data_IF_010001677616
#
_entry.id   IF_010001677616
#
_cell.length_a   1.000
_cell.length_b   1.000
_cell.length_c   1.000
_cell.angle_alpha   90.00
_cell.angle_beta   90.00
_cell.angle_gamma   90.00
#
_symmetry.space_group_name_H-M   'P 1'
#
loop_
_entity.id
_entity.type
_entity.pdbx_description
1 polymer ?
#
# COMPACT_ATOMS: atom_id res chain seq x y z
N UNK A 1 -4.70 -26.97 -3.72
CA UNK A 1 -4.10 -26.16 -2.96
C UNK A 1 -4.52 -25.38 -1.48
N UNK A 2 -4.34 -25.10 -0.61
CA UNK A 2 -4.91 -24.40 0.58
C UNK A 2 -4.93 -22.91 0.28
N UNK A 3 -6.09 -22.61 0.82
CA UNK A 3 -6.22 -20.70 0.28
C UNK A 3 -7.74 -20.50 1.32
N UNK A 4 -7.59 -19.13 1.53
CA UNK A 4 -8.20 -18.36 2.24
C UNK A 4 -9.35 -18.14 1.31
N UNK A 5 -10.43 -18.53 1.55
CA UNK A 5 -11.97 -18.08 0.96
C UNK A 5 -12.66 -17.47 1.09
N UNK A 6 -13.16 -16.19 1.06
CA UNK A 6 -14.82 -15.54 1.54
C UNK A 6 -15.99 -16.18 0.53
N UNK A 7 -16.59 -16.55 1.41
CA UNK A 7 -18.44 -16.97 0.98
C UNK A 7 -19.70 -15.96 0.89
N UNK A 8 -19.11 -15.03 2.24
CA UNK A 8 -20.25 -13.98 2.56
C UNK A 8 -19.06 -12.45 2.86
N UNK A 9 -20.18 -11.66 3.04
CA UNK A 9 -19.78 -10.02 3.35
C UNK A 9 -19.88 -9.67 4.71
N UNK A 10 -19.48 -10.77 5.49
CA UNK A 10 -19.99 -10.44 6.87
C UNK A 10 -18.71 -10.24 7.97
N UNK A 11 -17.29 -9.70 7.47
CA UNK A 11 -16.57 -9.28 8.05
C UNK A 11 -15.32 -10.35 8.25
N UNK A 12 -14.09 -10.49 8.94
CA UNK A 12 -12.99 -11.22 8.91
C UNK A 12 -13.58 -12.67 9.05
N UNK A 13 -14.18 -12.93 10.34
CA UNK A 13 -15.10 -14.56 10.17
C UNK A 13 -15.69 -14.96 9.51
N UNK A 14 -15.83 -14.56 8.82
CA UNK A 14 -16.36 -14.97 7.69
C UNK A 14 -15.64 -15.83 6.15
N UNK A 15 -14.02 -15.52 6.56
CA UNK A 15 -13.31 -15.92 5.95
C UNK A 15 -13.03 -17.67 6.19
N UNK A 16 -12.98 -18.72 5.28
CA UNK A 16 -12.53 -19.61 5.63
C UNK A 16 -11.10 -20.41 4.74
N UNK A 17 -10.33 -21.30 5.77
CA UNK A 17 -9.00 -21.48 5.71
C UNK A 17 -9.85 -23.37 4.55
N UNK A 18 -9.38 -23.56 4.03
CA UNK A 18 -10.32 -24.39 2.94
C UNK A 18 -8.82 -25.23 1.81
N UNK A 19 -9.28 -26.37 1.26
CA UNK A 19 -8.51 -26.76 -0.15
C UNK A 19 -9.01 -26.54 -1.25
N UNK A 20 -9.01 -25.57 -2.33
CA UNK A 20 -9.38 -25.54 -3.35
C UNK A 20 -8.10 -25.68 -4.40
N UNK A 21 -9.01 -26.05 -5.92
CA UNK A 21 -7.86 -26.75 -6.90
C UNK A 21 -6.95 -25.57 -7.36
N UNK A 22 -5.87 -26.26 -7.66
CA UNK A 22 -4.55 -25.66 -8.01
C UNK A 22 -4.96 -24.73 -9.65
N UNK A 23 -4.28 -23.87 -9.28
CA UNK A 23 -4.40 -22.89 -10.59
C UNK A 23 -3.14 -23.41 -11.83
N UNK A 24 -4.19 -23.36 -12.98
CA UNK A 24 -3.38 -23.78 -14.35
C UNK A 24 -3.03 -22.61 -15.12
N UNK A 25 -1.73 -22.22 -15.60
CA UNK A 25 -1.41 -20.66 -16.17
C UNK A 25 -2.38 -21.19 -18.01
N UNK A 26 -2.97 -20.23 -18.07
CA UNK A 26 -3.58 -19.99 -19.53
C UNK A 26 -2.52 -19.35 -20.59
N UNK A 27 -2.72 -18.70 -21.45
CA UNK A 27 -1.76 -17.91 -22.52
C UNK A 27 -1.07 -16.54 -22.05
N UNK A 28 0.04 -16.19 -21.80
CA UNK A 28 0.69 -15.63 -21.24
C UNK A 28 0.65 -15.33 -19.56
N UNK A 29 -0.19 -16.23 -19.19
CA UNK A 29 -0.07 -16.24 -17.28
C UNK A 29 1.09 -17.04 -17.42
N UNK A 30 1.23 -16.96 -16.11
CA UNK A 30 2.68 -17.14 -14.93
C UNK A 30 1.58 -17.87 -13.33
N UNK A 31 1.76 -18.69 -12.93
CA UNK A 31 1.55 -19.66 -11.71
C UNK A 31 2.78 -19.51 -10.96
N UNK A 32 2.34 -18.34 -10.23
CA UNK A 32 3.53 -18.28 -8.70
C UNK A 32 3.36 -19.21 -7.53
N UNK A 33 3.57 -19.91 -7.03
CA UNK A 33 3.87 -20.41 -5.45
C UNK A 33 4.53 -19.18 -4.59
N UNK A 34 3.23 -19.42 -3.60
CA UNK A 34 3.78 -18.01 -2.76
C UNK A 34 4.80 -18.53 -1.32
N UNK A 35 5.07 -18.10 -1.06
CA UNK A 35 5.63 -17.89 0.23
C UNK A 35 5.46 -17.21 1.33
N UNK A 36 5.26 -16.16 1.11
CA UNK A 36 4.34 -14.94 1.54
C UNK A 36 3.15 -14.13 0.52
N UNK A 37 2.45 -13.81 1.51
CA UNK A 37 1.54 -12.50 1.59
C UNK A 37 1.21 -11.50 2.49
N UNK A 38 1.03 -10.26 2.01
CA UNK A 38 0.44 -9.32 3.02
C UNK A 38 -0.71 -8.62 2.95
N UNK A 39 -1.11 -8.22 4.58
CA UNK A 39 -2.45 -7.73 4.28
C UNK A 39 -2.50 -6.34 3.79
N UNK A 40 -3.97 -5.49 3.32
CA UNK A 40 -4.40 -4.21 3.04
C UNK A 40 -5.11 -3.98 3.63
N UNK A 41 -5.57 -2.91 3.82
CA UNK A 41 -6.71 -2.08 4.81
C UNK A 41 -8.28 -2.82 3.75
N UNK A 42 -7.82 -2.92 2.46
CA UNK A 42 -9.08 -2.85 1.60
C UNK A 42 -9.68 -4.22 1.39
N UNK A 43 -8.40 -5.19 1.97
CA UNK A 43 -9.13 -6.73 1.97
C UNK A 43 -9.91 -6.46 3.18
N UNK A 44 -9.78 -5.97 3.91
CA UNK A 44 -10.94 -5.95 5.57
C UNK A 44 -12.13 -5.41 4.69
N UNK A 45 -11.65 -4.04 4.03
CA UNK A 45 -12.84 -3.50 3.56
C UNK A 45 -13.54 -4.20 3.06
N UNK A 46 -13.34 -5.18 1.51
CA UNK A 46 -13.82 -6.42 1.06
C UNK A 46 -14.60 -7.10 1.76
N UNK A 47 -14.60 -7.92 3.15
CA UNK A 47 -14.81 -8.67 3.59
C UNK A 47 -16.20 -8.37 4.73
N UNK A 48 -16.10 -6.54 4.51
CA UNK A 48 -17.18 -6.00 4.73
C UNK A 48 -18.22 -5.56 4.42
N UNK A 49 -17.89 -5.77 2.88
CA UNK A 49 -18.83 -5.43 1.77
C UNK A 49 -18.74 -3.94 1.37
N UNK A 50 -17.97 -2.81 1.90
CA UNK A 50 -17.52 -1.44 1.83
C UNK A 50 -16.40 -1.47 0.65
N UNK A 51 -16.26 -2.46 0.46
CA UNK A 51 -15.01 -1.83 -1.02
C UNK A 51 -15.66 -1.68 -2.30
N UNK A 52 -15.29 -0.74 -3.20
CA UNK A 52 -16.36 -0.79 -4.67
C UNK A 52 -16.02 -2.34 -5.35
N UNK A 53 -17.05 -2.86 -5.48
CA UNK A 53 -16.76 -4.18 -6.33
C UNK A 53 -17.24 -5.72 -5.82
N UNK A 54 -17.48 -5.43 -4.18
CA UNK A 54 -17.32 -6.45 -2.70
C UNK A 54 -18.86 -6.75 -3.27
N UNK A 55 -18.95 -7.29 -3.82
CA UNK A 55 -21.00 -7.84 -4.13
C UNK A 55 -21.06 -9.28 -3.94
N UNK A 56 -22.29 -9.89 -3.16
CA UNK A 56 -22.52 -11.49 -3.23
C UNK A 56 -21.82 -12.15 -4.40
N UNK A 57 -22.47 -11.48 -5.75
CA UNK A 57 -21.76 -12.05 -6.92
C UNK A 57 -20.84 -12.10 -7.12
N UNK A 58 -19.98 -11.36 -6.79
CA UNK A 58 -18.81 -12.10 -6.79
C UNK A 58 -17.53 -12.98 -6.11
N UNK A 59 -18.58 -13.68 -5.04
CA UNK A 59 -18.04 -14.63 -3.99
C UNK A 59 -18.54 -16.01 -4.83
N UNK A 60 -17.69 -17.08 -3.75
CA UNK A 60 -16.85 -16.90 -3.44
C UNK A 60 -15.73 -16.40 -4.30
N UNK A 61 -14.38 -15.51 -3.52
CA UNK A 61 -12.91 -15.32 -4.04
C UNK A 61 -12.28 -15.70 -3.14
N UNK A 62 -10.52 -15.76 -3.25
CA UNK A 62 -9.25 -15.96 -3.04
C UNK A 62 -9.05 -14.42 -2.41
N UNK A 63 -9.10 -13.73 -1.29
CA UNK A 63 -8.19 -12.13 -1.42
C UNK A 63 -6.69 -12.23 -1.16
N UNK A 64 -6.40 -10.97 -0.94
CA UNK A 64 -4.83 -11.02 -0.97
C UNK A 64 -4.35 -10.25 -2.51
N UNK A 65 -3.79 -9.28 -1.95
CA UNK A 65 -2.83 -8.48 -3.24
C UNK A 65 -1.59 -8.40 -3.53
N UNK A 66 -0.85 -8.75 -2.46
CA UNK A 66 0.56 -8.63 -2.13
C UNK A 66 0.99 -10.01 -2.12
N UNK A 67 2.25 -10.20 -2.48
CA UNK A 67 2.82 -11.91 -2.55
C UNK A 67 4.17 -11.49 -2.93
N UNK A 68 4.86 -12.64 -2.59
CA UNK A 68 6.39 -12.87 -2.97
C UNK A 68 5.96 -14.17 -3.04
N UNK A 69 7.39 -14.97 -3.97
CA UNK A 69 7.04 -16.51 -3.78
C UNK A 69 8.21 -17.10 -5.16
N UNK A 70 7.74 -18.10 -5.86
CA UNK A 70 8.50 -18.73 -7.16
C UNK A 70 7.75 -18.88 -7.93
N UNK A 71 8.15 -18.90 -9.29
CA UNK A 71 8.09 -19.20 -10.55
C UNK A 71 7.65 -20.70 -10.61
N UNK A 72 6.03 -21.15 -10.54
CA UNK A 72 6.46 -23.05 -11.07
C UNK A 72 5.64 -23.31 -12.15
N UNK A 73 5.22 -22.33 -13.24
CA UNK A 73 4.69 -22.74 -14.36
C UNK A 73 4.20 -21.39 -15.37
N UNK A 74 4.22 -21.55 -16.36
CA UNK A 74 4.19 -20.62 -17.48
C UNK A 74 3.21 -21.23 -18.65
N UNK A 75 2.47 -20.68 -18.97
CA UNK A 75 1.47 -20.67 -19.91
C UNK A 75 2.11 -20.41 -21.23
N UNK A 76 1.25 -21.00 -22.50
CA UNK A 76 1.97 -20.21 -23.69
C UNK A 76 1.90 -19.07 -24.14
N UNK A 77 2.93 -18.68 -24.90
CA UNK A 77 3.69 -17.66 -24.92
C UNK A 77 3.79 -16.06 -23.42
N UNK A 78 3.69 -16.53 -22.61
CA UNK A 78 3.93 -16.19 -21.12
C UNK A 78 5.78 -15.54 -21.44
N UNK A 79 5.61 -13.96 -21.50
CA UNK A 79 7.06 -13.72 -21.17
C UNK A 79 6.96 -13.37 -20.06
N UNK A 80 7.89 -12.90 -19.05
CA UNK A 80 8.79 -12.91 -17.97
C UNK A 80 9.44 -13.49 -16.92
N UNK A 81 9.70 -13.75 -16.36
CA UNK A 81 10.65 -14.76 -15.17
C UNK A 81 10.52 -16.10 -15.36
N UNK A 82 11.56 -17.05 -15.67
CA UNK A 82 11.68 -18.51 -15.22
C UNK A 82 11.33 -19.10 -14.54
N UNK A 83 10.76 -20.17 -15.01
CA UNK A 83 10.62 -20.96 -13.47
C UNK A 83 12.14 -21.04 -12.40
N UNK A 84 11.50 -21.22 -11.29
CA UNK A 84 11.96 -21.32 -10.35
C UNK A 84 13.20 -19.94 -9.68
N UNK A 85 12.71 -18.87 -10.51
CA UNK A 85 13.22 -17.59 -10.00
C UNK A 85 12.15 -17.04 -9.13
N UNK A 86 12.50 -16.46 -8.29
CA UNK A 86 12.17 -15.52 -7.09
C UNK A 86 11.87 -14.68 -7.67
N UNK A 87 10.64 -14.33 -7.28
CA UNK A 87 9.87 -13.12 -7.28
C UNK A 87 8.66 -12.61 -6.97
N UNK A 88 8.33 -11.23 -7.17
CA UNK A 88 7.61 -10.30 -6.49
C UNK A 88 6.30 -9.81 -7.46
N UNK A 89 5.11 -9.68 -6.58
CA UNK A 89 3.78 -9.59 -7.78
C UNK A 89 3.79 -8.49 -7.90
N UNK A 90 2.90 -7.49 -9.13
CA UNK A 90 2.56 -6.68 -9.15
C UNK A 90 1.08 -6.58 -8.86
N UNK A 91 0.20 -6.16 -7.41
CA UNK A 91 -1.40 -6.53 -7.64
C UNK A 91 -1.96 -5.31 -8.87
N UNK A 92 -1.56 -4.06 -9.14
CA UNK A 92 -2.33 -3.39 -10.34
C UNK A 92 -2.62 -3.98 -12.06
N UNK A 93 -3.53 -4.48 -11.93
CA UNK A 93 -3.67 -5.50 -13.42
C UNK A 93 -4.17 -4.55 -13.94
N UNK A 94 -4.04 -4.56 -15.41
CA UNK A 94 -4.56 -3.57 -16.75
C UNK A 94 -4.56 -2.48 -16.40
N UNK A 95 -3.22 -1.77 -16.35
CA UNK A 95 -3.71 -0.42 -15.68
C UNK A 95 -3.81 0.17 -17.16
N UNK A 96 -3.29 -0.18 -18.47
CA UNK A 96 -3.57 0.47 -19.86
C UNK A 96 -2.24 1.40 -20.03
N UNK A 97 -2.63 1.82 -21.40
CA UNK A 97 -1.85 2.67 -21.78
C UNK A 97 -1.06 4.18 -21.12
N UNK A 98 -2.31 5.03 -20.97
CA UNK A 98 -2.21 5.95 -20.12
C UNK A 98 -1.71 5.84 -18.65
N UNK A 99 -0.30 6.82 -18.93
CA UNK A 99 0.32 6.63 -17.29
C UNK A 99 -0.42 7.53 -16.28
N UNK A 100 -0.81 8.05 -16.44
CA UNK A 100 -1.49 8.99 -15.76
C UNK A 100 -2.99 8.49 -14.95
N UNK A 101 -3.75 7.85 -15.39
CA UNK A 101 -5.16 7.07 -14.68
C UNK A 101 -5.24 5.77 -15.93
N UNK A 102 -5.45 5.01 -14.83
CA UNK A 102 -5.49 3.78 -15.19
C UNK A 102 -6.98 3.89 -16.41
N UNK A 103 -6.88 2.35 -16.68
CA UNK A 103 -7.79 2.89 -18.04
C UNK A 103 -9.43 1.73 -17.54
N UNK A 104 -10.34 1.40 -17.75
CA UNK A 104 -11.26 0.77 -17.46
C UNK A 104 -11.09 -0.71 -16.89
N UNK A 105 -10.10 -1.37 -18.04
CA UNK A 105 -9.90 -3.19 -17.51
C UNK A 105 -8.98 -3.22 -16.57
N UNK A 106 -8.59 -1.52 -15.95
CA UNK A 106 -7.91 -1.84 -14.33
C UNK A 106 -8.26 -2.45 -13.20
N UNK A 107 -7.74 -3.32 -12.32
CA UNK A 107 -8.19 -4.00 -10.88
C UNK A 107 -6.99 -4.48 -10.70
N UNK A 108 -7.49 -4.62 -9.32
CA UNK A 108 -6.45 -4.73 -8.26
C UNK A 108 -6.89 -6.26 -7.75
N UNK A 109 -5.95 -7.00 -8.04
CA UNK A 109 -5.31 -8.55 -7.75
C UNK A 109 -6.44 -8.79 -6.03
N UNK A 110 -7.12 -10.04 -6.40
CA UNK A 110 -8.03 -10.17 -5.04
C UNK A 110 -9.31 -9.81 -4.99
N UNK A 111 -9.65 -8.81 -5.84
CA UNK A 111 -11.16 -8.88 -6.14
C UNK A 111 -11.28 -7.81 -7.56
N UNK A 112 -11.76 -8.51 -8.61
CA UNK A 112 -12.34 -9.89 -8.82
C UNK A 112 -11.50 -11.15 -8.55
N UNK A 113 -10.47 -10.97 -9.33
CA UNK A 113 -9.71 -11.94 -9.69
C UNK A 113 -9.13 -12.26 -8.42
N UNK A 114 -8.88 -14.27 -8.37
CA UNK A 114 -8.44 -14.64 -7.20
C UNK A 114 -7.29 -14.05 -6.54
N UNK A 115 -7.05 -14.20 -5.63
CA UNK A 115 -5.74 -13.07 -5.07
C UNK A 115 -4.83 -14.46 -4.04
N UNK A 116 -3.79 -13.53 -3.37
CA UNK A 116 -2.37 -14.36 -2.59
C UNK A 116 -2.59 -15.05 -1.49
N UNK A 117 -3.79 -14.45 -0.98
CA UNK A 117 -4.03 -15.66 0.17
C UNK A 117 -3.84 -16.93 0.34
N UNK A 118 -3.35 -17.67 -0.93
CA UNK A 118 -3.25 -18.91 -1.19
C UNK A 118 -1.77 -19.30 -1.41
N UNK A 119 -1.85 -20.74 -1.24
CA UNK A 119 0.00 -21.68 -1.63
C UNK A 119 -0.17 -21.23 -3.56
N UNK A 120 -0.43 -20.94 -3.98
CA UNK A 120 -0.14 -20.53 -5.45
C UNK A 120 -1.32 -19.22 -6.11
N UNK A 121 -0.93 -18.06 -6.72
CA UNK A 121 -1.37 -17.39 -7.42
C UNK A 121 -1.16 -17.44 -8.94
N UNK A 122 -2.56 -16.83 -9.86
CA UNK A 122 -2.25 -17.02 -10.91
C UNK A 122 -2.19 -16.01 -11.70
N UNK A 123 -1.40 -15.11 -12.29
CA UNK A 123 -1.96 -13.98 -13.22
C UNK A 123 -0.87 -13.29 -14.49
N UNK A 124 -1.04 -12.49 -15.49
CA UNK A 124 -0.80 -12.39 -16.36
C UNK A 124 1.24 -11.84 -16.25
N UNK A 125 1.63 -12.73 -16.88
CA UNK A 125 2.92 -12.34 -17.62
C UNK A 125 3.94 -11.52 -16.99
N UNK A 126 3.81 -9.90 -17.24
CA UNK A 126 3.93 -8.66 -17.24
C UNK A 126 3.46 -8.11 -16.08
N UNK A 127 3.13 -8.63 -15.06
CA UNK A 127 2.69 -8.04 -13.40
C UNK A 127 3.52 -9.00 -12.85
N UNK A 128 4.49 -10.04 -13.12
CA UNK A 128 5.44 -10.71 -11.68
C UNK A 128 6.83 -10.30 -12.41
N UNK A 129 7.52 -9.84 -11.12
CA UNK A 129 8.76 -8.93 -11.21
C UNK A 129 10.11 -9.86 -10.81
N UNK A 130 10.94 -10.15 -10.71
CA UNK A 130 12.41 -10.56 -9.88
C UNK A 130 11.96 -9.56 -8.67
N UNK A 131 12.40 -10.55 -7.41
CA UNK A 131 12.54 -10.19 -6.12
C UNK A 131 13.84 -9.15 -6.02
N UNK A 132 13.87 -8.21 -5.16
CA UNK A 132 15.03 -7.46 -5.14
C UNK A 132 16.00 -8.14 -4.27
N UNK A 133 17.42 -8.80 -4.51
CA UNK A 133 17.90 -9.44 -4.37
C UNK A 133 18.65 -9.44 -2.25
N UNK A 134 18.63 -8.45 -1.90
CA UNK A 134 18.36 -7.85 -0.17
C UNK A 134 17.13 -7.99 0.40
N UNK A 135 15.94 -8.46 -0.28
CA UNK A 135 15.28 -8.63 0.43
C UNK A 135 14.51 -10.09 0.94
N UNK A 136 14.46 -10.26 1.75
CA UNK A 136 13.43 -12.05 1.88
C UNK A 136 12.10 -11.88 1.32
N UNK A 137 11.67 -13.27 1.28
CA UNK A 137 9.89 -12.96 0.73
C UNK A 137 9.33 -12.50 1.71
N UNK A 138 9.37 -12.37 3.15
CA UNK A 138 8.36 -11.99 3.79
C UNK A 138 8.58 -10.59 3.41
N UNK A 139 9.51 -9.74 3.71
CA UNK A 139 9.98 -8.24 3.05
C UNK A 139 8.95 -7.69 1.62
N UNK A 140 9.72 -8.70 0.69
CA UNK A 140 9.64 -8.76 -0.34
C UNK A 140 7.48 -8.55 -0.45
N UNK A 141 7.08 -9.50 0.06
CA UNK A 141 5.60 -9.65 0.14
C UNK A 141 4.99 -8.85 0.67
N UNK A 142 5.60 -7.45 1.36
CA UNK A 142 5.09 -6.61 2.42
C UNK A 142 4.81 -5.31 1.41
N UNK A 143 5.97 -5.35 0.45
CA UNK A 143 6.04 -3.84 -0.08
C UNK A 143 4.95 -3.39 -1.30
N UNK A 144 4.26 -4.82 -2.47
CA UNK A 144 3.55 -4.54 -3.68
C UNK A 144 2.88 -3.01 -3.51
N UNK A 145 1.72 -3.50 -2.67
CA UNK A 145 0.49 -1.99 -3.04
C UNK A 145 0.69 -1.36 -2.21
N UNK A 146 1.45 -1.22 -1.18
CA UNK A 146 1.74 0.13 -0.33
C UNK A 146 3.03 0.74 -0.60
N UNK A 147 3.69 0.16 -0.75
CA UNK A 147 4.95 0.54 -1.65
C UNK A 147 4.83 1.26 -3.16
N UNK A 148 4.11 0.80 -3.91
CA UNK A 148 3.69 1.44 -5.32
C UNK A 148 2.61 2.77 -5.03
N UNK A 149 1.91 2.82 -4.12
CA UNK A 149 1.02 3.21 -4.03
C UNK A 149 1.83 4.77 -3.31
N UNK A 150 2.76 4.80 -2.52
CA UNK A 150 3.89 5.79 -2.09
C UNK A 150 4.79 6.21 -3.02
N UNK A 151 4.97 5.19 -3.55
CA UNK A 151 6.11 5.55 -4.86
C UNK A 151 5.42 6.86 -6.00
N UNK A 152 4.15 6.24 -6.13
CA UNK A 152 3.40 6.89 -7.15
C UNK A 152 3.17 8.37 -6.22
N UNK A 153 2.46 8.58 -5.03
CA UNK A 153 2.75 9.35 -4.43
C UNK A 153 3.48 10.67 -4.40
N UNK A 154 5.05 10.12 -4.04
CA UNK A 154 6.13 11.04 -3.87
C UNK A 154 6.50 11.31 -5.20
N UNK A 155 6.52 10.59 -5.95
CA UNK A 155 7.17 10.95 -7.33
C UNK A 155 6.44 11.41 -8.41
N UNK A 156 5.42 10.65 -8.84
CA UNK A 156 4.87 10.64 -10.21
C UNK A 156 3.66 11.57 -9.86
N UNK A 157 3.40 11.79 -8.69
CA UNK A 157 2.09 13.12 -8.47
C UNK A 157 2.16 14.19 -7.39
N UNK A 158 3.15 13.79 -6.34
CA UNK A 158 3.76 14.84 -5.73
C UNK A 158 5.05 15.66 -6.30
N UNK A 159 5.76 15.01 -7.10
CA UNK A 159 7.37 15.56 -7.59
C UNK A 159 7.72 15.92 -6.77
N UNK A 160 8.23 15.22 -5.34
CA UNK A 160 8.96 15.40 -4.57
C UNK A 160 10.21 15.78 -5.01
N UNK A 161 10.66 16.62 -4.63
CA UNK A 161 12.42 17.44 -4.42
C UNK A 161 13.01 17.24 -3.46
N UNK A 162 14.32 16.65 -3.66
CA UNK A 162 15.53 16.93 -2.49
C UNK A 162 15.42 18.06 -1.42
N UNK A 163 15.76 17.91 -0.27
CA UNK A 163 15.26 18.64 0.86
C UNK A 163 14.39 19.79 1.03
N UNK A 164 12.97 19.12 0.80
CA UNK A 164 11.72 19.56 0.85
C UNK A 164 10.95 19.06 2.22
N UNK A 165 10.22 19.66 2.53
CA UNK A 165 9.71 18.84 3.78
C UNK A 165 8.29 18.62 3.80
N UNK A 166 8.32 17.36 3.60
CA UNK A 166 7.23 16.05 3.39
C UNK A 166 6.63 16.15 4.91
N UNK A 167 4.94 15.86 4.85
CA UNK A 167 4.29 15.71 6.22
C UNK A 167 3.62 14.29 5.80
N UNK A 168 3.59 13.37 6.37
CA UNK A 168 2.76 12.37 6.40
C UNK A 168 1.72 11.95 7.90
N UNK A 169 0.59 12.61 7.78
CA UNK A 169 -0.75 12.44 8.43
C UNK A 169 -0.57 11.06 9.01
N UNK A 170 -1.27 10.25 10.15
CA UNK A 170 -1.64 9.18 11.29
C UNK A 170 -0.20 7.90 10.38
N UNK A 171 0.84 8.52 10.74
CA UNK A 171 1.76 7.22 11.48
C UNK A 171 1.23 5.65 11.66
N UNK A 172 1.08 4.62 10.71
CA UNK A 172 0.72 3.60 11.62
C UNK A 172 0.65 2.30 10.46
N UNK A 173 -0.28 2.34 9.43
CA UNK A 173 0.10 2.46 8.52
C UNK A 173 1.14 2.10 7.31
N UNK A 174 0.45 0.73 6.46
CA UNK A 174 1.79 0.17 5.87
C UNK A 174 2.26 1.47 4.53
N UNK A 175 1.49 2.12 3.87
CA UNK A 175 1.57 3.00 2.97
C UNK A 175 2.76 4.51 3.75
N UNK A 176 2.01 4.42 4.65
CA UNK A 176 2.64 5.79 5.71
C UNK A 176 4.22 5.88 5.85
N UNK A 177 4.54 4.35 6.19
CA UNK A 177 5.93 4.11 6.53
C UNK A 177 6.16 3.59 5.37
N UNK A 178 6.15 3.42 4.27
CA UNK A 178 6.85 3.53 3.00
C UNK A 178 7.12 5.00 2.58
N UNK A 179 5.96 5.73 2.39
CA UNK A 179 6.19 7.36 2.08
C UNK A 179 7.41 7.83 3.16
N UNK A 180 7.26 7.54 4.37
CA UNK A 180 8.73 7.98 5.49
C UNK A 180 9.90 7.42 4.69
N UNK A 181 10.28 6.52 4.65
CA UNK A 181 11.30 5.59 4.24
C UNK A 181 11.71 6.33 2.68
N UNK A 182 10.96 6.06 1.91
CA UNK A 182 11.47 6.47 0.13
C UNK A 182 11.36 7.99 0.47
N UNK A 183 10.76 9.14 1.21
CA UNK A 183 11.17 10.34 1.41
C UNK A 183 12.11 10.69 1.86
N UNK A 184 12.86 10.06 2.91
CA UNK A 184 13.73 10.00 3.59
C UNK A 184 15.14 9.76 2.44
N UNK A 185 14.81 8.75 1.94
CA UNK A 185 15.80 8.29 0.80
C UNK A 185 15.97 9.15 -0.26
N UNK A 186 15.26 9.95 -0.89
CA UNK A 186 15.11 10.76 -1.54
C UNK A 186 15.55 12.34 -1.21
N UNK A 187 15.82 12.55 0.00
CA UNK A 187 16.59 14.07 0.74
C UNK A 187 15.55 14.67 1.01
N UNK A 188 14.76 14.28 1.26
CA UNK A 188 12.91 15.59 2.49
C UNK A 188 13.54 15.26 3.74
N UNK A 189 13.09 16.22 4.29
CA UNK A 189 13.13 16.10 5.97
C UNK A 189 11.59 15.74 6.24
N UNK A 190 11.20 14.45 7.18
CA UNK A 190 10.04 14.08 6.96
C UNK A 190 9.38 13.71 8.24
N UNK A 191 8.28 14.97 8.65
CA UNK A 191 7.66 14.62 9.74
C UNK A 191 6.35 13.92 10.02
N UNK A 192 5.79 13.51 10.81
CA UNK A 192 4.48 12.38 11.29
C UNK A 192 3.71 13.05 12.07
N UNK A 193 2.21 12.93 11.74
CA UNK A 193 1.55 12.61 13.15
C UNK A 193 1.14 11.39 13.32
N UNK A 194 0.49 11.15 14.74
CA UNK A 194 0.23 10.20 15.42
C UNK A 194 -0.94 10.56 16.55
N UNK A 195 -1.87 9.60 17.18
CA UNK A 195 -2.64 9.39 18.33
C UNK A 195 -2.02 9.10 19.65
N UNK A 196 -0.32 7.76 19.21
CA UNK A 196 0.51 7.70 20.17
C UNK A 196 1.85 7.80 19.97
N UNK A 197 2.51 8.82 20.24
CA UNK A 197 3.80 9.11 20.89
C UNK A 197 4.82 7.91 20.75
N UNK A 198 4.55 6.87 21.13
CA UNK A 198 5.28 5.38 21.28
C UNK A 198 5.40 5.35 19.60
N UNK A 199 4.27 5.56 18.83
CA UNK A 199 4.55 5.50 17.26
C UNK A 199 5.18 6.44 16.61
N UNK A 200 5.05 7.69 17.08
CA UNK A 200 6.20 9.09 16.40
C UNK A 200 7.60 8.84 16.79
N UNK A 201 8.17 7.84 18.30
CA UNK A 201 9.12 7.76 18.04
C UNK A 201 9.57 6.42 17.45
N UNK A 202 9.08 5.69 17.15
CA UNK A 202 9.48 4.51 16.48
C UNK A 202 9.42 4.73 14.89
N UNK A 203 8.62 5.86 14.27
CA UNK A 203 8.87 6.42 13.14
C UNK A 203 10.15 7.36 12.71
N UNK A 204 11.15 7.84 13.82
CA UNK A 204 12.05 8.22 13.74
C UNK A 204 13.16 6.89 13.35
N UNK A 205 12.80 5.94 13.96
CA UNK A 205 13.98 4.71 13.57
C UNK A 205 14.06 4.23 12.15
N UNK A 206 12.94 4.70 11.26
CA UNK A 206 13.11 4.24 9.83
C UNK A 206 12.85 5.61 8.35
N UNK A 207 13.31 6.83 9.94
CA UNK A 207 13.52 7.72 8.82
C UNK A 207 12.94 9.55 9.37
N UNK A 208 11.68 9.50 10.24
CA UNK A 208 11.06 10.77 10.31
C UNK A 208 11.99 11.46 10.99
N UNK A 209 12.10 12.64 10.94
CA UNK A 209 12.77 14.11 11.50
C UNK A 209 12.13 14.15 12.69
N UNK A 210 10.90 13.88 12.62
CA UNK A 210 9.86 14.42 14.34
C UNK A 210 8.67 14.18 14.11
N UNK A 211 7.49 14.44 15.30
CA UNK A 211 6.14 14.00 14.78
C UNK A 211 5.35 15.12 15.69
N UNK A 212 4.43 14.84 16.06
CA UNK A 212 3.21 15.67 16.76
C UNK A 212 2.24 14.24 17.07
N UNK A 213 1.64 14.60 18.38
CA UNK A 213 0.61 14.15 18.58
C UNK A 213 -0.89 14.99 18.55
N UNK A 214 -1.62 13.76 17.49
CA UNK A 214 -2.72 15.12 16.88
C UNK A 214 -3.84 14.84 17.99
N UNK A 215 -3.81 14.62 19.31
CA UNK A 215 -4.67 14.69 20.46
C UNK A 215 -3.85 15.94 21.57
N UNK A 216 -3.47 16.42 20.69
CA UNK A 216 -2.50 17.71 21.66
C UNK A 216 -3.45 18.77 21.22
N UNK A 217 -4.32 20.00 21.41
CA UNK A 217 -4.83 20.93 21.48
C UNK A 217 -4.30 21.48 20.50
N UNK A 218 -3.03 21.78 20.66
CA UNK A 218 -2.43 22.85 20.12
C UNK A 218 -1.39 22.10 18.49
N UNK A 219 -1.11 21.24 18.33
CA UNK A 219 -0.71 20.10 17.84
C UNK A 219 -0.13 20.87 16.08
N UNK A 220 -1.33 21.66 15.79
CA UNK A 220 -0.53 22.32 14.25
C UNK A 220 -0.18 23.07 14.20
N UNK A 221 0.02 24.00 15.62
CA UNK A 221 0.73 24.94 15.73
C UNK A 221 2.14 24.86 16.14
N UNK A 222 2.04 23.25 17.06
CA UNK A 222 3.38 23.04 17.41
C UNK A 222 4.25 22.20 16.18
N UNK A 223 3.47 22.01 15.50
CA UNK A 223 4.19 21.44 13.65
C UNK A 223 4.58 22.29 12.81
N UNK A 224 3.92 23.28 13.08
CA UNK A 224 3.92 24.71 11.87
C UNK A 224 5.89 25.11 12.47
N UNK A 225 5.36 24.59 13.68
CA UNK A 225 6.95 25.60 14.51
C UNK A 225 7.84 25.12 14.39
N UNK A 226 7.63 23.25 14.44
CA UNK A 226 8.98 22.94 13.61
C UNK A 226 9.46 22.87 12.49
N UNK A 227 8.49 22.76 11.48
CA UNK A 227 8.40 23.18 10.18
C UNK A 227 8.87 24.48 9.58
N UNK A 228 8.28 25.29 9.75
CA UNK A 228 8.25 26.23 8.95
C UNK A 228 6.78 26.37 8.16
N UNK A 229 6.03 25.07 7.85
CA UNK A 229 5.33 24.69 6.66
C UNK A 229 5.82 23.80 6.09
N UNK A 230 4.82 23.15 5.23
CA UNK A 230 5.29 21.80 4.46
C UNK A 230 5.08 22.08 2.87
N UNK A 231 6.23 20.91 1.73
CA UNK A 231 6.64 21.23 1.13
C UNK A 231 5.01 20.57 0.10
N UNK A 232 5.07 19.31 0.90
CA UNK A 232 3.96 18.31 0.25
C UNK A 232 3.57 16.74 1.37
N UNK A 233 2.16 17.16 1.57
CA UNK A 233 1.36 16.23 2.32
C UNK A 233 1.17 15.35 1.57
N UNK A 234 1.35 14.04 1.88
CA UNK A 234 0.91 12.46 1.71
C UNK A 234 -0.21 12.06 2.52
N UNK A 235 -1.46 12.39 2.11
CA UNK A 235 -3.13 12.12 3.19
C UNK A 235 -3.78 10.64 2.61
N UNK A 236 -3.92 10.45 3.36
CA UNK A 236 -4.93 8.90 3.64
C UNK A 236 -5.85 9.18 4.77
N UNK A 237 -5.94 10.21 5.23
CA UNK A 237 -6.47 10.19 6.42
C UNK A 237 -8.01 11.00 5.88
N UNK A 238 -7.99 12.52 5.17
CA UNK A 238 -8.74 12.99 5.01
C UNK A 238 -10.25 13.96 6.11
N UNK A 239 -11.41 13.92 5.86
CA UNK A 239 -11.78 14.60 7.38
C UNK A 239 -11.41 15.83 7.33
N UNK A 240 -11.33 16.57 8.47
CA UNK A 240 -10.83 17.68 8.99
C UNK A 240 -9.56 18.11 9.47
N UNK A 241 -8.70 16.77 8.85
CA UNK A 241 -7.01 17.15 8.34
C UNK A 241 -6.79 17.25 7.94
N UNK A 242 -7.70 17.45 6.49
CA UNK A 242 -7.35 18.63 5.31
C UNK A 242 -7.20 19.87 5.08
N UNK A 243 -7.80 20.16 6.00
CA UNK A 243 -7.68 21.40 6.15
C UNK A 243 -6.98 21.55 6.84
N UNK A 244 -6.42 21.06 8.14
CA UNK A 244 -5.45 21.21 8.67
C UNK A 244 -3.83 21.49 7.62
N UNK A 245 -3.50 20.50 6.80
CA UNK A 245 -2.51 20.29 5.66
C UNK A 245 -2.67 21.88 5.16
N UNK A 246 -4.06 21.98 4.55
CA UNK A 246 -3.90 23.48 3.76
C UNK A 246 -2.74 24.64 4.49
N UNK A 247 -3.47 24.60 5.55
CA UNK A 247 -2.69 25.65 6.85
C UNK A 247 -1.50 25.51 6.75
N UNK A 248 -1.11 24.31 7.18
CA UNK A 248 0.43 23.99 7.13
C UNK A 248 1.20 24.20 5.62
N UNK A 249 0.82 23.73 4.52
CA UNK A 249 1.11 24.30 3.86
C UNK A 249 1.95 25.65 3.00
N UNK A 250 3.39 25.25 2.53
CA UNK A 250 3.41 26.59 2.14
C UNK A 250 2.76 27.17 1.03
N UNK A 251 2.85 28.11 0.50
CA UNK A 251 2.46 28.96 -1.18
C UNK A 251 3.31 28.15 -2.13
N UNK A 252 2.57 27.43 -2.84
CA UNK A 252 3.10 26.52 -4.21
C UNK A 252 3.37 25.27 -3.70
N UNK A 253 2.92 24.75 -2.55
CA UNK A 253 2.81 23.14 -2.02
C UNK A 253 1.95 22.22 -2.74
N UNK A 254 2.07 20.95 -2.71
CA UNK A 254 1.04 19.85 -3.25
C UNK A 254 0.74 19.02 -1.94
N UNK A 255 -0.96 18.52 -1.98
CA UNK A 255 -0.93 17.80 -1.21
C UNK A 255 -1.70 16.44 -2.11
N UNK A 256 -1.12 15.62 -1.60
CA UNK A 256 -1.30 14.13 -2.73
C UNK A 256 -2.37 13.25 -1.42
N UNK A 257 -3.69 12.83 -2.34
CA UNK A 257 -4.45 12.31 -1.58
C UNK A 257 -4.85 10.82 -2.16
N UNK A 258 -4.26 9.87 -1.07
CA UNK A 258 -4.55 8.59 -1.53
C UNK A 258 -5.82 7.30 -0.68
N UNK A 259 -6.38 8.12 0.54
CA UNK A 259 -7.37 7.44 1.17
C UNK A 259 -8.13 8.90 2.21
N UNK A 260 -9.22 8.07 2.66
CA UNK A 260 -9.90 9.34 3.34
C UNK A 260 -10.81 8.29 4.71
N UNK A 261 -9.93 8.00 5.72
CA UNK A 261 -10.00 6.63 6.27
C UNK A 261 -10.95 7.36 7.66
N UNK A 262 -10.85 9.10 7.40
CA UNK A 262 -11.42 9.66 8.94
C UNK A 262 -12.89 10.10 7.89
N UNK A 263 -13.33 9.69 6.61
CA UNK A 263 -14.24 10.29 5.76
C UNK A 263 -13.82 11.52 4.75
N UNK A 264 -14.71 12.02 3.71
CA UNK A 264 -14.70 12.98 2.85
C UNK A 264 -14.43 14.22 3.71
N UNK A 265 -13.15 15.09 3.29
CA UNK A 265 -13.47 16.41 3.74
C UNK A 265 -14.31 17.33 4.02
N UNK A 266 -14.71 17.95 4.79
CA UNK A 266 -16.10 18.49 4.81
C UNK A 266 -15.51 20.36 5.15
N UNK A 267 -16.19 20.96 3.86
CA UNK A 267 -16.13 22.42 4.44
C UNK A 267 -14.49 22.83 3.66
N UNK A 268 -14.26 22.25 2.83
CA UNK A 268 -12.49 22.20 2.37
C UNK A 268 -12.40 23.82 1.97
N UNK A 269 -11.24 24.19 2.39
CA UNK A 269 -10.81 25.66 2.61
C UNK A 269 -10.35 26.07 1.31
N UNK A 270 -10.92 26.06 0.32
CA UNK A 270 -11.06 26.31 -0.87
C UNK A 270 -9.93 27.77 -1.83
N UNK A 271 -10.59 28.88 -1.03
CA UNK A 271 -10.12 30.36 -0.93
C UNK A 271 -8.28 30.16 -0.47
N UNK A 272 -7.76 29.10 0.41
CA UNK A 272 -6.60 29.27 1.00
C UNK A 272 -5.88 28.29 -0.20
N UNK A 273 -6.63 26.94 -0.77
CA UNK A 273 -6.13 26.69 -1.54
C UNK A 273 -5.76 27.40 -2.68
N UNK A 274 -6.77 28.46 -3.53
CA UNK A 274 -6.25 29.52 -4.46
C UNK A 274 -5.20 30.39 -3.98
N UNK A 275 -5.41 31.10 -3.07
CA UNK A 275 -4.20 32.59 -1.92
C UNK A 275 -2.95 31.48 -2.48
N UNK A 276 -2.75 30.79 -1.56
CA UNK A 276 -1.39 29.66 -2.21
C UNK A 276 -0.98 29.07 -2.91
N UNK A 277 -1.86 28.93 -4.16
CA UNK A 277 -1.41 28.29 -5.00
C UNK A 277 -1.25 26.84 -4.87
N UNK A 278 -2.20 26.01 -3.94
CA UNK A 278 -1.83 24.84 -3.85
C UNK A 278 -1.93 23.87 -4.94
N UNK A 279 -1.49 22.51 -5.35
CA UNK A 279 -1.84 21.82 -6.37
C UNK A 279 -2.66 20.32 -5.44
N UNK A 280 -3.40 20.22 -5.71
CA UNK A 280 -4.22 18.49 -4.79
C UNK A 280 -4.43 17.81 -6.01
N UNK A 281 -3.72 17.05 -5.68
CA UNK A 281 -4.06 15.74 -6.28
C UNK A 281 -4.11 13.87 -5.93
N UNK A 282 -4.84 13.41 -6.72
CA UNK A 282 -5.99 12.35 -6.11
C UNK A 282 -4.79 11.03 -6.91
N UNK A 283 -4.39 9.97 -5.99
CA UNK A 283 -4.11 8.63 -6.27
C UNK A 283 -3.95 7.73 -6.37
N UNK A 284 -4.01 6.78 -6.79
CA UNK A 284 -4.14 5.11 -6.25
C UNK A 284 -3.24 4.05 -6.75
N UNK A 285 -2.60 3.56 -6.04
CA UNK A 285 -1.88 2.42 -6.49
C UNK A 285 -0.45 3.11 -7.56
N UNK A 286 -0.25 2.38 -9.09
CA UNK A 286 0.65 2.59 -10.15
C UNK A 286 0.77 1.79 -11.16
N UNK A 287 1.10 2.02 -12.40
CA UNK A 287 1.42 1.00 -13.01
C UNK A 287 2.70 -0.04 -12.93
N UNK A 288 2.87 -0.68 -14.12
CA UNK A 288 4.02 -1.79 -14.25
C UNK A 288 5.37 -0.85 -14.10
N UNK A 289 5.31 0.09 -14.95
CA UNK A 289 6.78 0.93 -15.16
C UNK A 289 6.85 1.72 -13.99
N UNK A 290 6.13 1.97 -13.34
CA UNK A 290 6.21 2.70 -11.64
C UNK A 290 6.64 1.46 -10.49
N UNK A 291 6.18 0.17 -11.13
CA UNK A 291 6.22 -0.95 -10.19
C UNK A 291 7.38 -1.15 -10.58
N UNK A 292 8.11 -1.50 -11.44
CA UNK A 292 9.44 -1.27 -11.84
C UNK A 292 10.85 -0.58 -11.26
N UNK A 293 9.90 0.68 -11.54
CA UNK A 293 10.93 2.00 -10.89
C UNK A 293 11.19 1.80 -8.93
N UNK A 294 10.08 1.18 -8.52
CA UNK A 294 9.81 1.38 -7.47
C UNK A 294 10.55 0.34 -6.88
N UNK A 295 10.96 -1.03 -7.21
CA UNK A 295 11.59 -2.13 -6.89
C UNK A 295 13.18 -1.75 -7.33
N UNK A 296 13.46 -0.82 -8.14
CA UNK A 296 14.69 -0.46 -8.31
C UNK A 296 15.11 0.93 -7.46
N UNK A 297 14.15 1.01 -6.61
CA UNK A 297 14.68 2.30 -6.06
C UNK A 297 14.94 1.57 -4.48
N UNK A 298 14.00 0.44 -4.33
CA UNK A 298 14.11 -0.06 -2.97
C UNK A 298 15.70 -1.00 -3.20
N UNK A 299 16.15 -1.43 -4.16
CA UNK A 299 17.65 -2.10 -4.29
C UNK A 299 18.56 -1.01 -4.25
N UNK A 300 18.30 0.31 -4.70
CA UNK A 300 19.28 1.52 -4.60
C UNK A 300 19.74 2.31 -3.57
N UNK A 301 18.59 2.03 -2.74
CA UNK A 301 18.77 2.51 -1.47
C UNK A 301 18.78 1.73 -0.07
N UNK A 302 18.62 0.56 -0.49
CA UNK A 302 18.89 -0.71 0.50
C UNK A 302 17.81 -0.02 1.56
N UNK A 303 16.35 -0.11 0.75
CA UNK A 303 15.37 -0.34 1.99
C UNK A 303 14.72 -1.48 2.18
N UNK A 304 14.34 -1.49 3.38
CA UNK A 304 13.79 -2.77 4.39
C UNK A 304 12.40 -2.21 4.89
N UNK A 305 11.04 -3.07 4.35
CA UNK A 305 9.71 -2.74 4.87
C UNK A 305 9.68 -3.02 6.41
N UNK A 306 9.11 -1.94 7.11
CA UNK A 306 8.66 -2.25 8.61
C UNK A 306 7.67 -3.34 8.69
N UNK A 307 7.45 -4.34 8.97
CA UNK A 307 6.81 -5.09 9.07
C UNK A 307 6.54 -5.36 10.92
N UNK A 308 5.55 -5.62 10.98
CA UNK A 308 4.83 -4.83 12.21
C UNK A 308 4.43 -6.80 12.70
N UNK A 309 3.91 -7.60 12.17
CA UNK A 309 3.74 -8.91 12.57
C UNK A 309 3.41 -9.92 11.44
N UNK A 310 3.83 -11.41 11.77
CA UNK A 310 3.72 -12.59 10.47
C UNK A 310 2.87 -13.23 11.56
N UNK A 311 1.44 -14.19 10.75
CA UNK A 311 0.83 -14.62 10.81
C UNK A 311 0.79 -15.73 10.21
N UNK A 312 0.37 -17.17 9.92
CA UNK A 312 0.25 -18.21 9.34
C UNK A 312 -1.13 -18.30 8.32
N UNK A 313 -0.90 -18.49 7.65
CA UNK A 313 -2.23 -18.33 6.22
C UNK A 313 -3.29 -18.97 6.88
N UNK A 314 -3.97 -19.81 8.12
CA UNK A 314 -4.85 -19.81 8.82
C UNK A 314 -5.50 -18.89 9.54
N UNK A 315 -4.59 -18.10 9.97
CA UNK A 315 -4.88 -17.27 10.94
C UNK A 315 -5.51 -15.42 10.45
N UNK A 316 -5.41 -16.15 9.00
CA UNK A 316 -6.01 -14.50 8.38
C UNK A 316 -6.48 -13.70 8.97
N UNK A 317 -7.98 -14.68 9.28
CA UNK A 317 -8.95 -13.51 10.12
C UNK A 317 -8.61 -13.18 11.40
N UNK A 318 -8.01 -13.47 12.11
CA UNK A 318 -6.94 -13.01 13.19
C UNK A 318 -6.10 -11.66 12.92
N UNK A 319 -5.59 -11.91 11.86
CA UNK A 319 -4.22 -11.15 11.79
C UNK A 319 -5.19 -9.97 10.49
N UNK A 320 -6.34 -9.98 10.58
CA UNK A 320 -7.00 -8.87 9.60
C UNK A 320 -8.11 -8.22 10.75
N UNK A 321 -8.45 -8.76 11.89
CA UNK A 321 -8.76 -7.90 13.48
C UNK A 321 -7.26 -7.07 13.95
N UNK A 322 -6.72 -8.08 14.10
CA UNK A 322 -5.54 -7.37 14.43
C UNK A 322 -5.19 -6.01 13.59
N UNK A 323 -4.97 -6.01 12.41
CA UNK A 323 -5.14 -4.52 11.71
C UNK A 323 -6.23 -3.36 11.72
N UNK A 324 -7.25 -3.89 12.25
CA UNK A 324 -8.42 -3.25 12.14
C UNK A 324 -8.50 -2.82 13.45
N UNK A 325 -7.80 -3.18 15.15
CA UNK A 325 -7.05 -2.46 16.32
C UNK A 325 -6.61 -1.71 16.02
N UNK A 326 -5.98 -1.61 15.12
CA UNK A 326 -4.61 -0.26 14.80
C UNK A 326 -3.37 -0.31 15.82
N UNK A 327 -3.70 -1.45 16.38
CA UNK A 327 -1.83 -1.71 17.09
C UNK A 327 -0.96 -1.83 16.50
N UNK A 328 0.34 -1.43 16.54
CA UNK A 328 1.40 -1.61 16.00
C UNK A 328 2.02 -0.68 14.98
N UNK A 329 2.74 -0.49 14.38
CA UNK A 329 3.38 -0.11 12.46
C UNK A 329 3.63 -0.69 11.64
N UNK A 330 3.57 -0.57 10.55
CA UNK A 330 3.80 -1.31 9.41
C UNK A 330 2.75 -2.40 8.77
N UNK A 331 3.84 -3.14 8.25
CA UNK A 331 2.39 -4.50 7.60
C UNK A 331 2.69 -5.77 8.32
N UNK A 332 1.10 -6.21 8.06
CA UNK A 332 0.93 -7.45 8.61
C UNK A 332 1.26 -8.56 7.38
N UNK A 333 2.16 -9.86 7.97
CA UNK A 333 2.56 -10.73 6.90
C UNK A 333 1.80 -12.55 6.85
N UNK A 334 1.57 -12.75 6.23
CA UNK A 334 1.32 -13.92 5.82
C UNK A 334 1.88 -14.72 5.75
N UNK A 335 2.37 -15.89 6.48
CA UNK A 335 3.48 -16.96 5.56
C UNK A 335 2.92 -18.39 5.13
N UNK A 336 2.90 -18.31 4.48
CA UNK A 336 1.87 -19.64 3.36
C UNK A 336 2.96 -20.95 3.53
N UNK A 337 2.00 -21.67 3.80
CA UNK A 337 2.11 -23.18 4.33
C UNK A 337 2.58 -23.78 2.93
N UNK A 338 4.40 -24.66 2.85
CA UNK A 338 5.26 -25.25 1.87
C UNK A 338 4.47 -26.60 1.26
#
# INVERSE_FOLDING_TARGET
>A
MKAIVLHELEGPEALRYEDVEDPEPGSGEIVVRLRNAALNRRDVFVTQGMYPGAKPDALPIILGSDGSGEVTAKGDGAEGPDEGTEVVINPALYWGDNPKVPGKEYRILGLPDNGTYAQFVKLPADHVFPKPSHLSHEEAAAIPLGALTAYRALFTRGHLQEGETVLVPGIGGGVATFVVQMARAAGATVFVTSGSDEKIERAKEFGAEGGVNYNSEDWSKELKSMTGGVDLSVDSIGGEVFNTLIQLSKPGSRIVIFGATAGPAQKAMTISIALKNLDVFGTAMGNAQEFGDMLQFYEEHDLHPVINETFPLEDTAAAQQHMEEGKGIGKIVLEIPT
#
